data_IF_688656245627
#
_entry.id   IF_688656245627
#
_cell.length_a   1.000
_cell.length_b   1.000
_cell.length_c   1.000
_cell.angle_alpha   90.00
_cell.angle_beta   90.00
_cell.angle_gamma   90.00
#
_symmetry.space_group_name_H-M   'P 1'
#
loop_
_entity.id
_entity.type
_entity.pdbx_description
1 polymer ?
#
# COMPACT_ATOMS: atom_id res chain seq x y z
N UNK A 1 16.41 -55.90 -5.19
CA UNK A 1 16.86 -54.34 -6.19
C UNK A 1 15.50 -54.04 -5.39
N UNK A 2 15.96 -52.70 -4.69
CA UNK A 2 14.86 -51.47 -4.60
C UNK A 2 15.20 -50.77 -5.80
N UNK A 3 13.61 -50.07 -6.02
CA UNK A 3 14.03 -49.04 -6.83
C UNK A 3 12.56 -48.64 -5.69
N UNK A 4 13.10 -47.29 -5.62
CA UNK A 4 12.30 -45.98 -4.25
C UNK A 4 11.28 -45.64 -5.48
N UNK A 5 9.87 -45.59 -4.93
CA UNK A 5 8.96 -44.35 -4.94
C UNK A 5 8.75 -43.10 -4.79
N UNK A 6 8.80 -42.14 -6.22
CA UNK A 6 8.71 -40.72 -6.10
C UNK A 6 7.33 -39.99 -5.38
N UNK A 7 7.73 -40.10 -4.16
CA UNK A 7 6.32 -39.16 -3.28
C UNK A 7 6.00 -37.54 -4.38
N UNK A 8 4.52 -37.94 -4.95
CA UNK A 8 4.21 -36.64 -5.45
C UNK A 8 3.79 -35.49 -4.41
N UNK A 9 4.77 -34.01 -4.26
CA UNK A 9 4.76 -33.06 -3.31
C UNK A 9 3.42 -32.65 -3.94
N UNK A 10 2.54 -31.54 -3.15
CA UNK A 10 1.34 -30.94 -3.27
C UNK A 10 1.71 -29.93 -4.09
N UNK A 11 0.97 -29.79 -5.36
CA UNK A 11 0.72 -29.11 -6.42
C UNK A 11 0.20 -27.77 -5.59
N UNK A 12 1.36 -26.35 -5.90
CA UNK A 12 0.37 -25.58 -5.82
C UNK A 12 -0.80 -24.92 -6.40
N UNK A 13 -1.43 -24.21 -5.50
CA UNK A 13 -3.03 -23.89 -6.02
C UNK A 13 -2.69 -22.97 -7.24
N UNK A 14 -3.49 -23.27 -8.10
CA UNK A 14 -3.37 -22.15 -9.48
C UNK A 14 -4.06 -21.31 -9.28
N UNK A 15 -3.38 -20.11 -9.14
CA UNK A 15 -4.59 -18.63 -9.30
C UNK A 15 -5.03 -18.60 -10.08
N UNK A 16 -6.40 -18.54 -9.92
CA UNK A 16 -7.23 -18.33 -10.77
C UNK A 16 -7.31 -16.60 -11.27
N UNK A 17 -6.72 -16.41 -12.48
CA UNK A 17 -6.74 -14.70 -12.86
C UNK A 17 -8.54 -14.35 -12.71
N UNK A 18 -8.42 -14.00 -11.50
CA UNK A 18 -9.59 -12.46 -11.23
C UNK A 18 -9.57 -11.46 -12.10
N UNK A 19 -10.51 -11.34 -12.50
CA UNK A 19 -10.67 -9.68 -13.82
C UNK A 19 -10.49 -8.93 -12.49
N UNK A 20 -9.52 -7.82 -12.45
CA UNK A 20 -9.62 -6.72 -11.38
C UNK A 20 -10.66 -6.11 -11.39
N UNK A 21 -11.28 -6.36 -10.14
CA UNK A 21 -12.76 -5.24 -9.64
C UNK A 21 -11.92 -3.53 -9.29
N UNK A 22 -13.15 -2.92 -9.64
CA UNK A 22 -12.76 -1.57 -9.38
C UNK A 22 -12.11 -0.97 -7.74
N UNK A 23 -12.72 -2.27 -7.04
CA UNK A 23 -12.43 -1.80 -5.39
C UNK A 23 -10.89 -2.43 -4.91
N UNK A 24 -10.22 -3.10 -6.13
CA UNK A 24 -8.85 -3.40 -5.46
C UNK A 24 -7.76 -2.46 -5.00
N UNK A 25 -7.70 -1.99 -4.24
CA UNK A 25 -6.16 -2.17 -3.65
C UNK A 25 -5.49 -2.82 -4.04
N UNK A 26 -4.11 -1.80 -4.77
CA UNK A 26 -2.94 -2.83 -4.26
C UNK A 26 -1.97 -1.92 -3.77
N UNK A 27 -0.92 -2.28 -2.96
CA UNK A 27 0.25 -2.53 -2.51
C UNK A 27 1.61 -2.77 -3.27
N UNK A 28 2.29 -1.93 -3.40
CA UNK A 28 3.55 -1.92 -4.20
C UNK A 28 4.55 -2.05 -2.97
N UNK A 29 5.44 -3.10 -2.57
CA UNK A 29 6.75 -2.81 -1.66
C UNK A 29 7.92 -2.85 -1.96
N UNK A 30 8.55 -2.38 -2.14
CA UNK A 30 10.04 -1.93 -2.72
C UNK A 30 11.09 -2.02 -1.21
N UNK A 31 11.68 -3.14 -1.29
CA UNK A 31 13.07 -3.43 -0.30
C UNK A 31 14.26 -2.58 -0.89
N UNK A 32 15.02 -1.67 -0.30
CA UNK A 32 16.14 -0.99 -1.43
C UNK A 32 17.56 -1.12 0.10
N UNK A 33 18.43 -1.12 -0.85
CA UNK A 33 19.78 -0.76 0.00
C UNK A 33 20.14 0.50 -0.42
N UNK A 34 20.23 1.64 0.76
CA UNK A 34 21.37 2.93 -0.05
C UNK A 34 22.80 2.90 0.37
N UNK A 35 23.43 2.75 -0.79
CA UNK A 35 25.12 2.43 -0.60
C UNK A 35 25.66 3.89 -0.98
N UNK A 36 24.66 4.78 -1.53
CA UNK A 36 25.17 6.09 -1.19
C UNK A 36 24.16 7.10 -0.64
N UNK A 37 24.56 7.41 0.23
CA UNK A 37 23.53 8.09 1.03
C UNK A 37 23.23 9.87 0.56
N UNK A 38 24.83 10.17 0.58
CA UNK A 38 24.64 11.83 0.03
C UNK A 38 23.85 11.63 -1.38
N UNK A 39 24.20 11.09 -2.65
CA UNK A 39 23.62 11.03 -3.69
C UNK A 39 21.41 10.74 -3.68
N UNK A 40 21.65 9.72 -2.46
CA UNK A 40 20.06 9.53 -1.86
C UNK A 40 19.27 10.92 -1.48
N UNK A 41 20.08 11.69 -0.63
CA UNK A 41 19.39 12.71 -0.10
C UNK A 41 19.61 14.13 -0.84
N UNK A 42 20.23 14.13 -2.26
CA UNK A 42 20.07 15.39 -3.07
C UNK A 42 19.59 14.73 -4.40
N UNK A 43 19.03 13.76 -4.66
CA UNK A 43 17.98 13.35 -4.97
C UNK A 43 16.76 13.27 -4.99
N UNK A 44 16.52 12.86 -3.74
CA UNK A 44 15.24 13.21 -2.99
C UNK A 44 14.38 14.68 -2.53
N UNK A 45 15.77 15.53 -2.89
CA UNK A 45 15.55 16.81 -2.57
C UNK A 45 15.46 17.19 -4.08
N UNK A 46 15.65 16.76 -5.06
CA UNK A 46 15.39 16.97 -6.46
C UNK A 46 14.15 16.95 -6.64
N UNK A 47 13.29 15.34 -6.14
CA UNK A 47 12.45 15.17 -6.97
C UNK A 47 11.34 15.80 -6.28
N UNK A 48 11.65 16.14 -4.86
CA UNK A 48 10.34 16.94 -4.03
C UNK A 48 10.47 18.18 -4.60
N UNK A 49 11.29 19.11 -4.69
CA UNK A 49 11.43 20.11 -5.16
C UNK A 49 10.43 20.27 -7.02
N UNK A 50 10.86 19.39 -7.31
CA UNK A 50 9.88 19.18 -8.71
C UNK A 50 8.61 19.12 -8.64
N UNK A 51 8.36 17.99 -7.47
CA UNK A 51 6.60 17.84 -7.12
C UNK A 51 5.93 19.12 -6.54
N UNK A 52 7.19 19.98 -5.65
CA UNK A 52 6.22 21.47 -5.17
C UNK A 52 6.41 22.27 -5.89
N UNK A 53 7.05 22.51 -6.98
CA UNK A 53 6.99 23.29 -8.36
C UNK A 53 5.70 23.07 -8.87
N UNK A 54 5.55 21.84 -9.80
CA UNK A 54 4.35 21.67 -9.70
C UNK A 54 3.04 21.73 -9.55
N UNK A 55 2.83 21.66 -8.04
CA UNK A 55 1.84 22.01 -7.38
C UNK A 55 1.62 22.99 -6.71
N UNK A 56 2.90 24.19 -6.52
CA UNK A 56 2.84 25.34 -6.09
C UNK A 56 1.83 26.09 -6.37
N UNK A 57 0.72 26.94 -5.64
CA UNK A 57 -0.17 28.05 -5.88
C UNK A 57 -0.97 27.50 -7.03
N UNK A 58 -1.32 26.23 -7.43
CA UNK A 58 -2.57 25.37 -7.76
C UNK A 58 -3.79 25.57 -7.02
N UNK A 59 -4.88 26.71 -7.67
CA UNK A 59 -5.85 26.26 -7.02
C UNK A 59 -7.14 25.10 -7.08
N UNK A 60 -6.65 24.06 -8.48
CA UNK A 60 -7.85 23.08 -8.51
C UNK A 60 -7.37 22.20 -7.87
N UNK A 61 -5.87 21.97 -7.11
CA UNK A 61 -5.54 20.52 -5.92
C UNK A 61 -6.76 20.31 -5.06
N UNK A 62 -7.62 21.01 -4.88
CA UNK A 62 -8.83 20.55 -3.94
C UNK A 62 -9.95 19.36 -5.11
N UNK A 63 -9.47 19.87 -6.31
CA UNK A 63 -10.47 18.93 -7.15
C UNK A 63 -9.88 17.71 -7.96
N UNK A 64 -8.50 17.10 -7.55
CA UNK A 64 -7.65 15.99 -7.98
C UNK A 64 -8.58 15.03 -7.59
N UNK A 65 -8.77 14.38 -8.48
CA UNK A 65 -9.39 13.15 -8.76
C UNK A 65 -9.10 11.99 -7.63
N UNK A 66 -7.51 11.96 -7.13
CA UNK A 66 -6.55 11.08 -6.63
C UNK A 66 -7.05 11.42 -5.25
N UNK A 67 -7.29 12.69 -4.40
CA UNK A 67 -7.81 13.01 -3.23
C UNK A 67 -9.07 12.97 -3.40
N UNK A 68 -9.90 13.07 -4.45
CA UNK A 68 -10.99 12.52 -3.98
C UNK A 68 -11.71 10.87 -3.54
N UNK A 69 -10.52 10.30 -4.55
CA UNK A 69 -10.56 9.13 -4.40
C UNK A 69 -10.35 8.14 -2.97
N UNK A 70 -9.35 9.20 -2.22
CA UNK A 70 -8.73 8.66 -1.32
C UNK A 70 -9.14 8.84 -0.05
N UNK A 71 -9.93 10.13 0.13
CA UNK A 71 -10.30 10.54 0.86
C UNK A 71 -11.68 10.20 1.12
N UNK A 72 -12.61 9.66 0.78
CA UNK A 72 -13.83 8.75 0.81
C UNK A 72 -13.30 7.11 1.49
N UNK A 73 -11.96 7.14 1.34
CA UNK A 73 -11.70 5.56 1.99
C UNK A 73 -11.01 5.67 3.22
N UNK A 74 -10.04 7.07 3.47
CA UNK A 74 -10.08 6.86 4.91
C UNK A 74 -10.95 6.94 5.88
N UNK A 75 -12.13 7.25 5.69
CA UNK A 75 -13.32 7.41 6.57
C UNK A 75 -14.09 5.52 6.38
N UNK A 76 -13.26 4.95 5.90
CA UNK A 76 -14.00 3.75 6.41
C UNK A 76 -13.24 2.60 6.12
N UNK A 77 -11.84 2.77 6.58
CA UNK A 77 -10.46 1.52 6.89
C UNK A 77 -9.69 1.94 7.75
N UNK A 78 -9.02 0.53 8.07
CA UNK A 78 -7.09 0.85 8.42
C UNK A 78 -6.40 1.10 7.39
N UNK A 79 -6.78 1.92 6.56
CA UNK A 79 -4.91 2.30 6.11
C UNK A 79 -4.26 3.20 6.90
N UNK A 80 -3.04 3.03 7.27
CA UNK A 80 -2.41 3.74 8.44
C UNK A 80 -2.47 5.18 7.68
N UNK A 81 -2.66 5.54 9.49
CA UNK A 81 -3.24 7.09 9.60
C UNK A 81 -1.87 8.01 8.50
N UNK A 82 -0.90 7.55 8.22
CA UNK A 82 0.36 8.10 7.56
C UNK A 82 0.67 6.84 6.28
N UNK A 83 0.55 7.16 5.07
CA UNK A 83 1.16 8.46 4.41
C UNK A 83 -0.36 8.93 4.04
N UNK A 84 -0.99 10.25 4.14
CA UNK A 84 -2.17 11.33 4.09
C UNK A 84 -1.15 11.94 2.87
N UNK A 85 -2.37 11.29 1.39
CA UNK A 85 -2.03 12.34 0.28
C UNK A 85 -2.24 13.52 0.40
N UNK A 86 -3.91 14.07 1.44
CA UNK A 86 -3.92 14.95 1.19
C UNK A 86 -3.45 15.82 1.95
N UNK A 87 -2.89 15.27 3.18
CA UNK A 87 -1.85 16.30 3.79
C UNK A 87 -0.64 16.91 3.17
N UNK A 88 -0.33 15.91 2.83
CA UNK A 88 0.64 16.32 1.81
C UNK A 88 0.65 17.54 0.48
N UNK A 89 -0.54 17.59 -0.31
CA UNK A 89 -0.88 18.20 -1.45
C UNK A 89 -1.08 19.73 -0.55
N UNK A 90 -2.40 19.72 0.80
CA UNK A 90 -2.78 21.25 1.23
C UNK A 90 -1.32 21.48 2.01
N UNK A 91 -0.24 20.91 2.37
CA UNK A 91 1.07 21.59 2.88
C UNK A 91 1.96 22.14 1.66
N UNK A 92 1.69 21.50 0.14
CA UNK A 92 2.42 22.09 -1.14
C UNK A 92 1.62 23.34 -1.13
N UNK A 93 0.24 23.13 -1.42
CA UNK A 93 -0.47 24.39 -2.18
C UNK A 93 -0.51 25.45 -1.17
N UNK A 94 -0.34 25.54 0.74
CA UNK A 94 -0.40 26.76 1.55
C UNK A 94 1.26 27.24 1.43
N UNK A 95 2.28 26.67 0.46
CA UNK A 95 3.99 26.83 0.67
C UNK A 95 4.58 26.51 1.54
N UNK A 96 3.79 25.67 2.80
CA UNK A 96 4.71 25.12 3.69
C UNK A 96 5.62 23.39 3.10
N UNK A 97 6.79 23.43 4.16
CA UNK A 97 7.78 22.67 4.00
C UNK A 97 7.37 21.33 3.94
N UNK A 98 8.07 20.54 3.60
CA UNK A 98 7.75 18.84 3.92
C UNK A 98 8.45 17.96 3.90
N UNK A 99 8.77 17.49 4.94
CA UNK A 99 9.99 16.46 5.13
C UNK A 99 11.52 16.87 4.95
N UNK A 100 11.40 18.00 5.67
CA UNK A 100 12.41 18.77 5.92
C UNK A 100 13.38 18.22 6.68
N UNK A 101 15.01 18.06 6.70
CA UNK A 101 15.73 16.76 7.44
C UNK A 101 15.58 15.52 7.24
N UNK A 102 14.80 14.85 7.05
CA UNK A 102 14.49 13.69 6.15
C UNK A 102 14.14 12.97 4.88
N UNK A 103 15.53 12.58 4.60
CA UNK A 103 15.16 12.19 2.97
C UNK A 103 14.56 11.37 2.81
N UNK A 104 13.46 10.24 3.63
CA UNK A 104 12.93 9.10 3.59
C UNK A 104 11.36 9.98 3.51
N UNK A 105 11.35 10.93 3.77
CA UNK A 105 9.61 11.64 3.89
C UNK A 105 9.58 12.60 3.29
N UNK A 106 10.87 13.28 3.05
CA UNK A 106 11.09 13.91 1.40
C UNK A 106 10.72 13.15 -0.08
N UNK A 107 11.09 12.28 0.26
CA UNK A 107 11.27 11.31 -1.35
C UNK A 107 10.09 10.83 -0.95
N UNK A 108 9.21 10.07 -0.19
CA UNK A 108 8.09 10.12 -0.13
C UNK A 108 6.70 11.10 -0.48
N UNK A 109 7.39 12.27 0.23
CA UNK A 109 6.25 13.22 -0.29
C UNK A 109 6.58 13.55 -1.90
N UNK A 110 7.65 13.17 -2.68
CA UNK A 110 7.83 13.66 -4.11
C UNK A 110 6.94 12.25 -4.52
N UNK A 111 6.89 11.01 -4.17
CA UNK A 111 6.24 10.26 -5.20
C UNK A 111 5.14 10.96 -4.98
N UNK A 112 4.70 10.87 -4.12
CA UNK A 112 2.73 11.62 -3.65
C UNK A 112 2.24 12.60 -4.60
N UNK A 113 3.16 13.24 -4.73
CA UNK A 113 3.04 14.84 -5.41
C UNK A 113 3.37 14.50 -7.18
N UNK A 114 3.81 13.07 -7.34
CA UNK A 114 4.45 13.27 -8.82
C UNK A 114 3.34 12.17 -9.67
N UNK A 115 3.30 11.14 -8.47
CA UNK A 115 2.28 10.35 -9.21
C UNK A 115 1.15 10.02 -8.67
N UNK A 116 0.77 10.49 -7.63
CA UNK A 116 -1.10 10.98 -6.99
C UNK A 116 -0.88 9.31 -5.98
N UNK A 117 0.04 8.82 -5.95
CA UNK A 117 -0.06 7.34 -4.76
C UNK A 117 0.53 7.63 -3.69
N UNK A 118 -0.60 7.31 -2.31
CA UNK A 118 0.32 7.17 -1.32
C UNK A 118 1.38 6.47 -1.26
N UNK A 119 2.36 6.92 -0.29
CA UNK A 119 3.57 6.39 -0.56
C UNK A 119 4.29 6.40 0.97
N UNK A 120 4.67 5.37 1.63
CA UNK A 120 5.17 5.33 2.73
C UNK A 120 7.27 5.34 2.71
N UNK A 121 7.98 5.44 3.45
CA UNK A 121 9.25 5.71 3.21
C UNK A 121 10.20 4.94 4.53
N UNK A 122 10.28 3.98 5.13
CA UNK A 122 10.75 3.85 6.07
C UNK A 122 12.02 3.60 5.86
N UNK A 123 13.16 3.73 7.10
CA UNK A 123 14.54 3.36 7.48
C UNK A 123 14.33 2.27 7.96
N UNK A 124 14.67 1.22 7.73
CA UNK A 124 15.11 -0.12 8.32
C UNK A 124 16.10 -0.24 9.02
N UNK A 125 15.91 0.20 10.34
CA UNK A 125 17.27 0.37 11.31
C UNK A 125 17.80 -0.81 11.63
N UNK A 126 18.77 -1.50 11.05
CA UNK A 126 19.42 -2.32 11.70
C UNK A 126 21.07 -2.59 11.99
N UNK A 127 21.03 -2.12 13.19
CA UNK A 127 22.85 -1.81 13.55
C UNK A 127 23.71 -0.30 13.08
N UNK A 128 24.09 0.31 14.25
CA UNK A 128 25.11 1.16 13.26
C UNK A 128 26.42 1.37 12.24
N UNK A 129 26.49 -0.05 11.68
CA UNK A 129 27.14 -0.61 10.73
C UNK A 129 26.66 -0.99 9.54
N UNK A 130 25.33 -0.74 9.14
CA UNK A 130 24.72 -1.79 8.15
C UNK A 130 24.11 -0.90 6.85
N UNK A 131 24.41 -0.87 5.77
CA UNK A 131 23.74 -0.17 4.71
C UNK A 131 22.42 -0.18 4.89
N UNK A 132 22.63 1.14 4.65
CA UNK A 132 20.56 2.13 4.67
C UNK A 132 19.63 1.49 4.40
N UNK A 133 18.56 0.26 4.74
CA UNK A 133 17.79 -0.37 3.81
C UNK A 133 16.76 0.41 4.25
N UNK A 134 16.15 0.65 3.11
CA UNK A 134 15.10 1.81 3.12
C UNK A 134 13.50 0.71 2.65
N UNK A 135 12.61 0.50 3.31
CA UNK A 135 11.22 -0.15 2.81
C UNK A 135 10.17 0.88 1.83
N UNK A 136 10.03 0.56 0.81
CA UNK A 136 9.05 1.43 0.92
C UNK A 136 7.58 1.65 0.13
N UNK A 137 6.16 1.95 0.36
CA UNK A 137 5.25 1.00 0.43
C UNK A 137 3.97 2.20 -0.06
N UNK A 138 4.13 1.65 -1.63
CA UNK A 138 2.78 2.35 -2.42
C UNK A 138 1.67 1.68 -2.36
N UNK A 139 0.80 2.87 -1.86
CA UNK A 139 -0.97 2.26 -2.16
C UNK A 139 -1.44 2.87 -3.91
N UNK A 140 -2.23 2.15 -4.20
CA UNK A 140 -2.80 2.16 -5.62
C UNK A 140 -3.85 1.81 -6.06
N UNK A 141 -4.68 2.23 -6.25
CA UNK A 141 -6.00 2.23 -7.22
C UNK A 141 -5.71 1.59 -8.32
N UNK A 142 -6.35 0.93 -9.45
CA UNK A 142 -6.39 0.58 -10.98
C UNK A 142 -6.69 1.92 -11.41
N UNK A 143 -7.24 3.39 -11.17
CA UNK A 143 -7.12 4.49 -11.80
C UNK A 143 -5.94 5.07 -11.29
N UNK A 144 -4.94 4.62 -10.31
CA UNK A 144 -3.73 5.30 -10.17
C UNK A 144 -2.36 5.17 -10.59
N UNK A 145 -1.52 6.17 -10.51
CA UNK A 145 -0.37 6.02 -11.52
C UNK A 145 0.80 5.67 -11.37
N UNK A 146 0.55 4.01 -10.80
CA UNK A 146 1.39 3.20 -10.30
C UNK A 146 2.50 2.70 -10.64
N UNK A 147 2.51 2.57 -12.17
CA UNK A 147 3.70 2.28 -13.01
C UNK A 147 4.28 3.71 -12.68
N UNK A 148 3.71 4.87 -12.58
CA UNK A 148 4.62 5.97 -12.58
C UNK A 148 5.50 6.06 -10.95
N UNK A 149 4.87 5.68 -10.10
CA UNK A 149 5.45 5.64 -8.71
C UNK A 149 6.28 4.39 -8.56
N UNK A 150 6.31 3.54 -9.48
CA UNK A 150 7.58 2.36 -9.25
C UNK A 150 9.02 2.89 -9.96
N UNK A 151 8.50 3.69 -11.07
CA UNK A 151 9.77 3.88 -12.02
C UNK A 151 10.45 4.99 -11.23
N UNK A 152 9.58 6.34 -10.72
CA UNK A 152 10.73 6.72 -9.84
C UNK A 152 11.28 6.33 -8.55
N UNK A 153 10.83 4.96 -7.79
CA UNK A 153 11.60 4.56 -6.95
C UNK A 153 12.43 4.09 -7.15
N UNK A 154 12.39 3.45 -8.37
CA UNK A 154 13.43 2.02 -8.96
C UNK A 154 14.85 2.72 -9.74
N UNK A 155 14.13 3.95 -10.49
CA UNK A 155 15.15 4.72 -10.80
C UNK A 155 16.15 5.90 -10.23
N UNK A 156 15.38 6.32 -9.27
CA UNK A 156 16.33 6.70 -7.95
C UNK A 156 16.96 5.50 -7.13
N UNK A 157 16.60 4.49 -6.73
CA UNK A 157 17.67 3.46 -6.37
C UNK A 157 18.66 3.12 -7.28
N UNK A 158 18.21 2.82 -8.57
CA UNK A 158 19.42 2.58 -9.28
C UNK A 158 20.61 3.36 -9.28
N UNK A 159 20.16 4.57 -9.15
CA UNK A 159 21.22 5.85 -8.91
C UNK A 159 22.28 5.71 -7.39
N UNK A 160 21.91 5.56 -6.43
CA UNK A 160 22.24 5.65 -5.48
C UNK A 160 22.42 4.49 -3.92
N UNK A 161 22.06 3.30 -5.15
CA UNK A 161 21.60 1.80 -4.63
C UNK A 161 21.06 0.43 -5.26
N UNK A 162 20.45 0.21 -4.52
CA UNK A 162 20.01 -1.54 -5.13
C UNK A 162 18.96 -1.62 -4.80
N UNK A 163 18.21 -2.71 -5.43
CA UNK A 163 16.91 -3.17 -4.85
C UNK A 163 17.01 -4.52 -4.65
N UNK A 164 16.35 -4.81 -3.52
CA UNK A 164 16.74 -5.90 -2.85
C UNK A 164 15.28 -6.77 -3.11
N UNK A 165 14.39 -6.59 -2.58
CA UNK A 165 12.86 -7.33 -2.76
C UNK A 165 11.86 -6.37 -3.22
N UNK A 166 10.89 -7.03 -4.31
CA UNK A 166 9.70 -6.33 -4.86
C UNK A 166 8.61 -7.08 -4.42
N UNK A 167 7.59 -6.85 -4.20
CA UNK A 167 6.52 -7.31 -3.96
C UNK A 167 5.24 -6.33 -4.20
N UNK A 168 4.28 -7.03 -4.89
CA UNK A 168 2.90 -6.59 -5.05
C UNK A 168 1.85 -7.29 -4.44
N UNK A 169 0.70 -6.64 -3.71
CA UNK A 169 0.23 -7.48 -3.17
C UNK A 169 -1.16 -6.71 -3.49
N UNK A 170 -2.14 -7.18 -3.87
CA UNK A 170 -3.52 -6.96 -3.46
C UNK A 170 -4.39 -6.84 -2.73
N UNK A 171 -4.54 -6.09 -1.47
CA UNK A 171 -5.40 -5.58 -0.50
C UNK A 171 -7.04 -5.41 -1.06
N UNK A 172 -7.60 -6.64 -1.01
CA UNK A 172 -8.86 -6.92 -1.03
C UNK A 172 -9.83 -6.28 -0.06
N UNK A 173 -10.77 -5.55 -0.78
CA UNK A 173 -11.51 -5.07 0.24
C UNK A 173 -12.68 -6.38 0.74
N UNK A 174 -12.74 -6.44 2.00
CA UNK A 174 -13.74 -7.59 2.73
C UNK A 174 -14.98 -7.05 1.91
N UNK A 175 -15.61 -7.95 1.22
CA UNK A 175 -16.89 -7.15 1.00
C UNK A 175 -17.70 -7.12 2.67
N UNK A 176 -17.94 -5.81 2.55
CA UNK A 176 -18.72 -5.63 3.91
C UNK A 176 -20.27 -6.93 4.12
N UNK A 177 -19.81 -7.28 4.94
CA UNK A 177 -20.76 -8.52 5.21
C UNK A 177 -22.25 -7.26 5.46
N UNK A 178 -23.30 -8.09 4.46
CA UNK A 178 -24.60 -7.46 5.07
C UNK A 178 -25.26 -7.50 6.18
N UNK A 179 -25.38 -6.76 7.28
CA UNK A 179 -26.24 -7.48 8.14
C UNK A 179 -27.59 -7.05 7.86
N UNK A 180 -27.60 -8.34 7.29
CA UNK A 180 -28.98 -8.94 7.16
C UNK A 180 -28.96 -9.47 8.83
N UNK A 181 -29.97 -8.82 9.24
CA UNK A 181 -30.84 -9.16 10.21
C UNK A 181 -31.84 -10.77 9.79
N UNK A 182 -31.11 -11.71 10.50
CA UNK A 182 -31.25 -12.96 10.21
C UNK A 182 -32.92 -12.78 10.96
N UNK A 183 -33.99 -12.38 10.54
CA UNK A 183 -35.39 -12.55 11.09
C UNK A 183 -36.20 -13.63 9.98
N UNK A 184 -35.62 -14.71 11.10
CA UNK A 184 -36.74 -15.77 10.69
C UNK A 184 -36.03 -16.99 9.90
N UNK A 185 -35.36 -17.95 10.53
CA UNK A 185 -35.72 -19.21 10.50
C UNK A 185 -35.63 -19.85 11.68
N UNK A 186 -36.86 -20.98 11.77
CA UNK A 186 -36.78 -22.01 13.22
C UNK A 186 -35.68 -23.05 13.76
N UNK A 187 -34.96 -22.69 14.52
CA UNK A 187 -34.25 -24.23 14.98
C UNK A 187 -34.90 -25.56 14.73
N UNK A 188 -34.25 -26.44 14.31
CA UNK A 188 -35.09 -27.68 14.13
C UNK A 188 -33.88 -28.33 15.45
N UNK A 189 -34.61 -28.33 16.58
CA UNK A 189 -34.75 -29.10 17.90
C UNK A 189 -34.82 -30.75 17.78
N UNK A 190 -34.25 -31.56 17.04
CA UNK A 190 -34.82 -33.02 17.11
C UNK A 190 -34.88 -33.17 18.81
N UNK A 191 -36.33 -33.97 18.87
CA UNK A 191 -37.08 -34.92 19.81
C UNK A 191 -36.00 -35.12 20.56
N UNK A 192 -35.82 -35.66 22.64
CA UNK A 192 -35.95 -36.81 23.43
C UNK A 192 -37.11 -36.59 23.84
N UNK A 193 -37.83 -37.61 24.09
CA UNK A 193 -38.57 -38.25 25.22
C UNK A 193 -39.70 -37.87 26.06
N UNK A 194 -41.02 -37.04 25.57
CA UNK A 194 -41.81 -37.43 26.54
C UNK A 194 -42.97 -38.86 26.38
N UNK A 195 -42.38 -39.59 27.80
CA UNK A 195 -43.39 -40.24 27.71
C UNK A 195 -43.98 -40.24 29.73
N UNK A 196 -45.39 -40.27 28.72
CA UNK A 196 -46.73 -40.29 30.00
C UNK A 196 -46.72 -41.06 31.56
N UNK A 197 -47.28 -40.70 31.99
CA UNK A 197 -47.66 -41.23 33.22
C UNK A 197 -48.48 -42.40 33.10
N UNK A 198 -48.49 -43.59 33.59
CA UNK A 198 -49.91 -44.23 34.59
C UNK A 198 -49.77 -45.73 34.63
N UNK A 199 -49.39 -46.25 35.99
CA UNK A 199 -50.70 -46.90 36.71
C UNK A 199 -50.47 -47.03 37.95
#
# INVERSE_FOLDING_TARGET
MQTQGHAAGPTPPAIEPVAPGADECRRLRIVAQIDDPHAWDLTAARLLASGRRRWRARPDIADHPALLRWTRIQQSQEIPVQPCLRTTFAAVAAGRAIGDGDPCTGFAAAIMLLSSCPTEAILQSDTPNDPRVVRFSVYAYREDDLPLAEDLITTTIRTCGTVLVRRCTVLRRRPATPATPLLGQPVPELFVLGSTAAR
#
